data_IF_147040651817
#
_entry.id   IF_147040651817
#
_cell.length_a   1.000
_cell.length_b   1.000
_cell.length_c   1.000
_cell.angle_alpha   90.00
_cell.angle_beta   90.00
_cell.angle_gamma   90.00
#
_symmetry.space_group_name_H-M   'P 1'
#
loop_
_entity.id
_entity.type
_entity.pdbx_description
1 polymer ?
#
# COMPACT_ATOMS: atom_id res chain seq x y z
N UNK A 1 -18.97 -12.67 8.21
CA UNK A 1 -17.38 -12.50 7.90
C UNK A 1 -16.98 -10.81 8.12
N UNK A 2 -16.61 -10.92 9.16
CA UNK A 2 -15.75 -9.62 9.04
C UNK A 2 -15.50 -8.52 7.60
N UNK A 3 -16.25 -7.28 7.52
CA UNK A 3 -15.49 -6.72 6.70
C UNK A 3 -14.03 -6.51 6.68
N UNK A 4 -13.00 -6.40 5.32
CA UNK A 4 -11.80 -5.83 5.81
C UNK A 4 -11.97 -4.64 6.26
N UNK A 5 -11.00 -4.34 6.82
CA UNK A 5 -10.94 -2.71 7.25
C UNK A 5 -10.11 -2.25 6.39
N UNK A 6 -10.33 -1.08 6.37
CA UNK A 6 -9.57 -0.14 4.97
C UNK A 6 -8.63 -0.37 6.27
N UNK A 7 -7.32 -0.37 5.04
CA UNK A 7 -5.76 -0.02 5.11
C UNK A 7 -5.31 1.18 5.79
N UNK A 8 -6.05 2.19 5.72
CA UNK A 8 -5.63 3.57 6.43
C UNK A 8 -6.37 3.51 7.49
N UNK A 9 -7.34 2.77 8.56
CA UNK A 9 -7.82 2.79 9.41
C UNK A 9 -6.51 2.09 10.31
N UNK A 10 -6.40 0.72 9.35
CA UNK A 10 -5.06 -0.09 10.15
C UNK A 10 -3.83 1.22 10.87
N UNK A 11 -3.36 1.52 9.76
CA UNK A 11 -2.63 2.57 9.72
C UNK A 11 -3.08 3.88 11.09
N UNK A 12 -3.55 4.13 11.11
CA UNK A 12 -4.40 5.24 12.26
C UNK A 12 -3.55 4.78 13.51
N UNK A 13 -4.40 3.26 13.57
CA UNK A 13 -4.68 2.79 14.90
C UNK A 13 -2.77 2.70 15.22
N UNK A 14 -2.38 1.92 14.60
CA UNK A 14 -0.72 1.94 15.17
C UNK A 14 -0.05 3.36 14.98
N UNK A 15 -0.18 4.36 14.30
CA UNK A 15 0.20 5.90 14.50
C UNK A 15 -0.16 6.07 16.07
N UNK A 16 -1.39 5.59 16.72
CA UNK A 16 -1.58 6.22 17.22
C UNK A 16 -0.64 5.86 19.49
N UNK A 17 -0.36 4.55 18.57
CA UNK A 17 0.22 4.02 19.98
C UNK A 17 1.35 4.59 20.06
N UNK A 18 2.10 5.04 20.89
CA UNK A 18 3.51 5.40 20.77
C UNK A 18 4.60 4.72 20.78
N UNK A 19 4.26 3.45 21.48
CA UNK A 19 5.38 2.31 21.70
C UNK A 19 5.50 1.83 19.92
N UNK A 20 4.68 1.49 19.20
CA UNK A 20 4.39 1.08 18.51
C UNK A 20 4.86 1.70 16.83
N UNK A 21 4.73 3.19 17.06
CA UNK A 21 5.16 4.44 16.54
C UNK A 21 6.77 4.47 16.40
N UNK A 22 7.07 3.94 17.67
CA UNK A 22 8.61 3.92 18.27
C UNK A 22 9.27 2.71 17.45
N UNK A 23 8.64 1.56 17.02
CA UNK A 23 8.82 0.59 16.66
C UNK A 23 9.24 1.26 15.06
N UNK A 24 7.77 1.49 14.74
CA UNK A 24 7.72 1.92 13.20
C UNK A 24 8.69 2.36 12.66
N UNK A 25 9.30 3.73 12.94
CA UNK A 25 10.53 4.19 13.10
C UNK A 25 11.49 3.62 13.14
N UNK A 26 11.92 2.95 13.84
CA UNK A 26 12.95 2.59 13.49
C UNK A 26 13.04 1.30 12.65
N UNK A 27 12.15 0.92 12.33
CA UNK A 27 12.15 0.22 11.17
C UNK A 27 12.16 1.11 9.65
N UNK A 28 11.24 2.05 9.75
CA UNK A 28 11.59 2.98 8.43
C UNK A 28 12.79 3.58 8.29
N UNK A 29 14.10 3.26 9.06
CA UNK A 29 15.31 3.60 8.28
C UNK A 29 15.87 2.94 7.06
N UNK A 30 15.36 1.82 7.25
CA UNK A 30 15.82 0.84 5.90
C UNK A 30 14.76 1.64 4.97
N UNK A 31 13.86 1.76 5.09
CA UNK A 31 12.63 2.28 4.48
C UNK A 31 12.62 3.90 3.96
N UNK A 32 12.72 4.32 2.68
CA UNK A 32 12.79 5.17 2.41
C UNK A 32 10.78 6.33 2.76
N UNK A 33 10.73 7.23 2.17
CA UNK A 33 9.83 7.76 2.28
C UNK A 33 8.14 7.15 2.50
N UNK A 34 7.10 7.51 3.25
CA UNK A 34 6.05 6.59 2.86
C UNK A 34 5.19 7.76 1.81
N UNK A 35 4.97 7.10 0.83
CA UNK A 35 4.22 7.41 -0.45
C UNK A 35 2.71 7.20 -0.46
N UNK A 36 2.32 8.26 -1.13
CA UNK A 36 0.63 7.37 -1.81
C UNK A 36 1.00 6.95 -3.05
N UNK A 37 0.15 6.54 -3.63
CA UNK A 37 0.39 5.48 -4.81
C UNK A 37 0.57 6.14 -5.81
N UNK A 38 -0.05 7.40 -6.01
CA UNK A 38 0.51 8.72 -7.09
C UNK A 38 1.63 9.03 -7.27
N UNK A 39 2.48 9.06 -5.96
CA UNK A 39 3.45 9.60 -5.84
C UNK A 39 4.70 8.61 -6.05
N UNK A 40 4.06 7.45 -5.53
CA UNK A 40 4.94 6.15 -5.94
C UNK A 40 5.04 5.99 -7.74
N UNK A 41 4.30 6.20 -8.45
CA UNK A 41 3.62 6.58 -9.59
C UNK A 41 5.03 7.40 -10.37
N UNK A 42 4.42 8.63 -9.93
CA UNK A 42 5.06 9.83 -10.75
C UNK A 42 6.92 9.80 -10.18
N UNK A 43 7.41 9.19 -9.01
CA UNK A 43 8.30 9.07 -8.70
C UNK A 43 8.88 8.01 -9.76
N UNK A 44 8.45 7.34 -10.72
CA UNK A 44 8.84 6.45 -11.85
C UNK A 44 8.60 6.97 -13.22
N UNK A 45 8.48 8.58 -13.33
CA UNK A 45 8.06 8.89 -14.30
C UNK A 45 6.56 8.35 -14.97
N UNK A 46 5.89 8.00 -14.75
CA UNK A 46 4.41 6.58 -15.16
C UNK A 46 3.55 7.68 -15.30
N UNK A 47 3.18 7.85 -16.35
CA UNK A 47 1.85 8.85 -16.14
C UNK A 47 0.27 7.88 -16.08
N UNK A 48 -0.67 8.37 -15.56
CA UNK A 48 -1.80 7.78 -15.02
C UNK A 48 -2.28 6.86 -16.71
N UNK A 49 -2.04 7.67 -17.75
CA UNK A 49 -2.68 6.67 -18.90
C UNK A 49 -1.72 5.49 -19.40
N UNK A 50 -0.77 6.01 -19.43
CA UNK A 50 0.82 4.71 -18.93
C UNK A 50 0.25 3.70 -18.00
N UNK A 51 -0.57 3.70 -16.92
CA UNK A 51 -0.41 2.70 -16.00
C UNK A 51 -1.99 2.18 -16.56
N UNK A 52 -2.67 3.28 -16.99
CA UNK A 52 -3.93 2.30 -17.14
C UNK A 52 -3.67 1.59 -18.54
N UNK A 53 -2.63 2.17 -19.37
CA UNK A 53 -2.37 1.03 -20.47
C UNK A 53 -2.30 -0.21 -20.13
N UNK A 54 -0.95 0.14 -19.22
CA UNK A 54 -0.22 -1.40 -18.41
C UNK A 54 -1.29 -2.45 -17.77
N UNK A 55 -1.68 -1.32 -17.31
CA UNK A 55 -3.27 -2.53 -16.76
C UNK A 55 -4.27 -3.06 -17.36
N UNK A 56 -4.65 -2.22 -18.24
CA UNK A 56 -5.69 -3.04 -19.56
C UNK A 56 -7.27 -1.60 -18.76
N UNK A 57 -6.80 -1.27 -18.09
CA UNK A 57 -8.26 -0.32 -17.34
C UNK A 57 -8.30 1.23 -18.25
N UNK A 58 -8.97 1.69 -17.56
CA UNK A 58 -9.35 3.13 -18.43
C UNK A 58 -8.53 4.34 -17.13
N UNK A 59 -7.92 5.63 -17.82
CA UNK A 59 -7.50 6.30 -16.60
C UNK A 59 -8.27 6.63 -15.74
N UNK A 60 -9.55 6.91 -16.03
CA UNK A 60 -10.33 7.30 -14.86
C UNK A 60 -10.83 6.45 -13.88
N UNK A 61 -10.40 5.27 -13.81
CA UNK A 61 -10.37 3.72 -12.92
C UNK A 61 -8.85 3.66 -12.14
N UNK A 62 -7.55 3.95 -12.60
CA UNK A 62 -6.55 4.59 -12.37
C UNK A 62 -6.46 5.53 -11.37
N UNK A 63 -7.22 7.10 -11.63
CA UNK A 63 -7.96 7.85 -10.69
C UNK A 63 -8.27 7.80 -9.28
N UNK A 64 -9.42 6.86 -9.62
CA UNK A 64 -9.99 6.58 -8.63
C UNK A 64 -9.27 5.88 -8.04
N UNK A 65 -8.47 5.15 -8.05
CA UNK A 65 -7.89 3.47 -7.39
C UNK A 65 -6.77 5.00 -6.54
N UNK A 66 -6.23 5.69 -6.91
CA UNK A 66 -5.37 6.39 -6.44
C UNK A 66 -6.21 7.72 -5.19
N UNK A 67 -7.11 7.54 -5.77
CA UNK A 67 -7.85 8.11 -4.48
C UNK A 67 -8.44 7.67 -3.57
N UNK A 68 -8.60 6.49 -3.41
CA UNK A 68 -9.65 5.65 -2.35
C UNK A 68 -8.69 5.59 -0.93
N UNK A 69 -9.47 5.47 -0.44
CA UNK A 69 -8.88 5.00 0.80
C UNK A 69 -8.27 3.34 1.29
N UNK A 70 -9.86 2.98 1.22
CA UNK A 70 -9.81 1.31 0.61
C UNK A 70 -9.70 0.77 -0.05
N UNK A 71 -8.79 0.00 -0.33
CA UNK A 71 -8.21 -1.08 -1.85
C UNK A 71 -8.04 -2.38 -1.29
N UNK A 72 -8.78 -3.04 -1.99
CA UNK A 72 -9.04 -4.66 -2.37
C UNK A 72 -7.04 -4.90 -2.05
N UNK A 73 -6.70 -5.94 -1.50
CA UNK A 73 -4.74 -6.34 -1.92
C UNK A 73 -4.82 -6.54 -2.97
N UNK A 74 -5.73 -7.50 -4.00
CA UNK A 74 -5.48 -7.92 -4.86
C UNK A 74 -5.52 -6.04 -6.08
N UNK A 75 -6.08 -5.64 -5.31
CA UNK A 75 -6.27 -4.16 -6.62
C UNK A 75 -4.36 -3.62 -6.45
N UNK A 76 -4.73 -3.50 -5.15
CA UNK A 76 -3.00 -2.92 -4.63
C UNK A 76 -2.01 -3.30 -4.73
N UNK A 77 -2.13 -5.04 -5.00
CA UNK A 77 -0.62 -5.89 -5.57
C UNK A 77 -0.15 -5.54 -7.29
N UNK A 78 -1.89 -6.16 -7.99
CA UNK A 78 -1.61 -5.60 -9.22
C UNK A 78 -0.98 -3.79 -9.78
N UNK A 79 -1.30 -2.83 -9.07
CA UNK A 79 -0.97 -1.79 -9.08
C UNK A 79 0.80 -1.37 -8.99
N UNK A 80 1.15 -2.17 -7.75
CA UNK A 80 2.65 -2.56 -7.55
C UNK A 80 2.85 -3.19 -8.48
N UNK A 81 2.18 -3.92 -9.20
CA UNK A 81 2.94 -5.41 -9.86
C UNK A 81 3.21 -3.98 -11.16
N UNK A 82 2.44 -3.31 -11.47
CA UNK A 82 2.68 -2.89 -12.91
C UNK A 82 3.89 -1.83 -13.08
N UNK A 83 4.17 -1.39 -11.71
CA UNK A 83 5.42 -0.63 -11.44
C UNK A 83 6.89 -0.97 -11.27
N UNK A 84 6.33 -2.81 -11.56
CA UNK A 84 7.69 -3.05 -11.51
C UNK A 84 8.02 -3.63 -10.38
N UNK A 85 7.51 -3.88 -9.28
CA UNK A 85 7.82 -4.19 -7.97
C UNK A 85 7.03 -5.15 -7.33
N UNK A 86 6.91 -5.44 -5.78
CA UNK A 86 5.96 -6.54 -5.39
C UNK A 86 5.35 -6.14 -4.11
N UNK A 87 4.26 -6.16 -4.02
CA UNK A 87 3.49 -6.35 -2.50
C UNK A 87 3.87 -6.48 -1.49
N UNK A 88 4.52 -6.19 -0.31
CA UNK A 88 4.64 -6.74 1.08
C UNK A 88 3.62 -5.93 1.65
N UNK A 89 3.33 -7.05 2.70
CA UNK A 89 2.04 -6.50 3.85
C UNK A 89 2.72 -7.49 5.37
N UNK A 90 2.89 -6.77 5.84
CA UNK A 90 3.48 -6.54 6.93
C UNK A 90 3.05 -6.41 8.61
N UNK A 91 2.74 -7.06 9.70
CA UNK A 91 1.92 -6.92 10.69
C UNK A 91 3.02 -6.50 11.71
N UNK A 92 3.46 -5.55 12.24
CA UNK A 92 4.53 -4.89 13.23
C UNK A 92 4.01 -4.55 14.92
N UNK A 93 4.36 -5.59 15.41
CA UNK A 93 4.27 -5.60 16.65
C UNK A 93 5.52 -5.25 17.52
N UNK A 94 5.07 -4.61 18.88
CA UNK A 94 6.27 -4.42 19.60
C UNK A 94 7.47 -5.24 19.69
N UNK A 95 7.06 -6.87 19.56
CA UNK A 95 8.74 -7.75 19.53
C UNK A 95 8.77 -8.10 18.39
N UNK A 96 8.32 -7.49 17.67
CA UNK A 96 9.04 -7.97 16.04
C UNK A 96 7.83 -7.45 14.76
N UNK A 97 8.21 -8.16 13.79
CA UNK A 97 7.22 -8.00 12.18
C UNK A 97 7.38 -9.60 11.80
N UNK A 98 5.72 -9.62 11.06
CA UNK A 98 5.37 -10.62 10.91
C UNK A 98 4.80 -10.22 9.72
N UNK A 99 5.55 -11.06 8.30
CA UNK A 99 4.89 -11.40 6.91
C UNK A 99 3.75 -11.98 6.69
N UNK A 100 2.91 -10.70 6.32
CA UNK A 100 0.98 -11.23 6.21
C UNK A 100 1.19 -12.20 4.67
N UNK A 101 0.77 -13.30 4.16
CA UNK A 101 0.56 -13.86 3.28
C UNK A 101 -1.06 -13.87 3.01
N UNK A 102 -1.15 -13.22 1.69
CA UNK A 102 -2.69 -13.03 1.18
C UNK A 102 -3.31 -14.34 0.76
N UNK A 103 -4.31 -14.69 1.10
CA UNK A 103 -5.04 -15.75 0.86
C UNK A 103 -5.65 -15.60 -0.50
N UNK A 104 -4.82 -16.37 -1.04
CA UNK A 104 -5.33 -16.57 -2.88
C UNK A 104 -6.72 -17.51 -3.09
N UNK A 105 -7.97 -16.42 -3.05
CA UNK A 105 -8.57 -17.07 -3.41
C UNK A 105 -9.06 -17.89 -4.81
#
# INVERSE_FOLDING_TARGET
MPKTRPFAELAARVKADPERRAQIALEKRAIEDALTLAELRARQNITQQEMAQTLGVTQANISRIEHEEDLYLSTLRGYVAALGGELEVNAVFPDGKVALVPVEG
#
